data_IF_639812782767
#
_entry.id   IF_639812782767
#
_cell.length_a   1.000
_cell.length_b   1.000
_cell.length_c   1.000
_cell.angle_alpha   90.00
_cell.angle_beta   90.00
_cell.angle_gamma   90.00
#
_symmetry.space_group_name_H-M   'P 1'
#
loop_
_entity.id
_entity.type
_entity.pdbx_description
1 polymer ?
#
# COMPACT_ATOMS: atom_id res chain seq x y z
N UNK A 1 -21.46 4.26 -8.46
CA UNK A 1 -19.86 4.66 -8.48
C UNK A 1 -19.36 3.52 -7.30
N UNK A 2 -18.43 2.58 -7.00
CA UNK A 2 -18.08 1.57 -6.39
C UNK A 2 -16.77 2.33 -5.75
N UNK A 3 -16.26 3.27 -5.01
CA UNK A 3 -15.39 3.80 -4.53
C UNK A 3 -15.02 3.33 -3.82
N UNK A 4 -13.69 3.04 -3.25
CA UNK A 4 -13.27 2.31 -2.22
C UNK A 4 -12.45 3.36 -1.59
N UNK A 5 -12.60 3.73 -0.12
CA UNK A 5 -11.84 4.67 0.51
C UNK A 5 -11.00 3.74 1.58
N UNK A 6 -9.61 4.21 1.74
CA UNK A 6 -8.72 3.41 1.95
C UNK A 6 -7.77 4.20 2.63
N UNK A 7 -6.75 3.73 4.23
CA UNK A 7 -6.12 4.31 4.89
C UNK A 7 -5.34 3.41 4.66
N UNK A 8 -4.26 4.28 3.93
CA UNK A 8 -2.46 3.97 3.60
C UNK A 8 -2.10 3.99 4.68
N UNK A 9 -1.54 3.28 5.21
CA UNK A 9 -0.73 3.78 6.55
C UNK A 9 0.71 3.22 6.22
N UNK A 10 1.87 4.38 6.74
CA UNK A 10 2.83 3.79 6.53
C UNK A 10 3.91 4.02 7.47
N UNK A 11 5.07 3.08 8.22
CA UNK A 11 5.70 3.48 9.88
C UNK A 11 6.74 4.69 9.22
N UNK A 12 6.70 5.43 10.08
CA UNK A 12 7.18 6.82 10.63
C UNK A 12 9.41 6.32 10.89
N UNK A 13 10.04 6.10 9.65
CA UNK A 13 11.43 5.06 9.85
C UNK A 13 12.50 6.32 10.11
N UNK A 14 12.22 7.16 10.91
CA UNK A 14 13.58 8.16 11.13
C UNK A 14 14.68 7.70 11.70
N UNK A 15 15.62 7.35 11.00
CA UNK A 15 16.97 6.99 11.62
C UNK A 15 17.40 8.22 11.61
N UNK A 16 17.51 9.06 12.67
CA UNK A 16 18.19 10.35 13.59
C UNK A 16 19.60 9.88 14.03
N UNK A 17 20.51 10.65 13.43
CA UNK A 17 21.75 10.68 14.08
C UNK A 17 22.11 12.56 14.29
N UNK A 18 21.79 12.96 15.29
CA UNK A 18 21.82 14.46 15.60
C UNK A 18 21.08 15.14 14.20
N UNK A 19 21.32 16.07 13.34
CA UNK A 19 20.74 17.28 12.38
C UNK A 19 20.58 16.37 11.03
N UNK A 20 20.42 14.94 10.89
CA UNK A 20 20.46 14.29 9.77
C UNK A 20 18.97 13.17 10.04
N UNK A 21 17.97 13.48 9.07
CA UNK A 21 16.72 12.31 9.20
C UNK A 21 16.96 11.60 8.00
N UNK A 22 16.99 10.71 7.61
CA UNK A 22 17.13 9.67 7.10
C UNK A 22 15.87 9.22 6.73
N UNK A 23 14.69 9.43 5.58
CA UNK A 23 13.47 8.67 5.25
C UNK A 23 13.77 8.00 4.38
N UNK A 24 14.06 6.21 4.50
CA UNK A 24 14.54 5.28 3.94
C UNK A 24 13.15 4.98 2.50
N UNK A 25 11.99 5.93 2.81
CA UNK A 25 11.29 4.68 2.05
C UNK A 25 11.02 6.57 0.63
N UNK A 26 11.43 7.47 1.39
CA UNK A 26 11.85 8.60 0.17
C UNK A 26 12.84 8.08 -0.52
N UNK A 27 13.93 7.88 0.26
CA UNK A 27 15.34 6.86 -0.55
C UNK A 27 14.66 6.42 -1.39
N UNK A 28 14.07 5.00 -1.12
CA UNK A 28 14.07 4.28 -2.15
C UNK A 28 12.84 4.48 -3.07
N UNK A 29 12.20 5.16 -2.80
CA UNK A 29 11.01 5.61 -4.02
C UNK A 29 11.65 6.71 -4.91
N UNK A 30 12.47 7.71 -4.37
CA UNK A 30 13.47 9.02 -5.42
C UNK A 30 12.37 10.10 -5.25
N UNK A 31 11.22 9.96 -4.54
CA UNK A 31 10.04 10.74 -4.47
C UNK A 31 9.39 10.88 -2.98
N UNK A 32 8.63 11.47 -2.54
CA UNK A 32 8.01 11.17 -1.29
C UNK A 32 6.59 10.36 -1.95
N UNK A 33 6.24 9.53 -0.73
CA UNK A 33 5.21 8.93 -1.00
C UNK A 33 3.76 9.42 -1.23
N UNK A 34 3.73 10.72 -0.41
CA UNK A 34 2.40 11.93 -0.62
C UNK A 34 2.26 12.00 -1.71
N UNK A 35 3.37 12.76 -2.95
CA UNK A 35 3.69 13.05 -4.46
C UNK A 35 3.21 11.80 -5.32
N UNK A 36 3.34 10.53 -4.57
CA UNK A 36 2.73 9.29 -5.51
C UNK A 36 0.97 9.21 -5.32
N UNK A 37 0.72 9.26 -4.25
CA UNK A 37 -1.00 9.24 -3.68
C UNK A 37 -1.47 10.92 -3.61
N UNK A 38 -0.30 11.67 -3.94
CA UNK A 38 -1.66 13.08 -4.41
C UNK A 38 -3.22 13.25 -4.33
N UNK A 39 -3.08 12.45 -5.71
CA UNK A 39 -4.58 12.82 -6.72
C UNK A 39 -5.70 11.74 -5.84
N UNK A 40 -5.03 11.17 -4.91
CA UNK A 40 -6.07 10.13 -4.31
C UNK A 40 -6.35 10.05 -3.17
N UNK A 41 -5.52 11.77 -1.95
CA UNK A 41 -5.97 12.04 -0.98
C UNK A 41 -7.17 12.50 -0.89
N UNK A 42 -7.93 12.15 0.17
CA UNK A 42 -9.77 13.08 0.70
C UNK A 42 -9.06 13.52 1.96
N UNK A 43 -8.12 13.96 2.72
CA UNK A 43 -8.24 14.43 3.82
C UNK A 43 -6.17 14.57 3.49
N UNK A 44 -5.78 15.98 4.30
CA UNK A 44 -4.47 15.69 4.77
C UNK A 44 -3.94 14.53 5.44
N UNK A 45 -2.60 14.22 4.90
CA UNK A 45 -1.88 13.50 5.21
C UNK A 45 -1.72 12.85 7.50
N UNK A 46 -1.84 12.80 7.94
CA UNK A 46 -1.72 12.96 9.81
C UNK A 46 -0.75 11.90 10.30
N UNK A 47 -0.21 11.44 11.17
CA UNK A 47 0.31 11.06 12.03
C UNK A 47 -0.67 10.21 13.14
N UNK A 48 -0.62 9.05 13.79
CA UNK A 48 -0.87 8.37 14.89
C UNK A 48 0.07 7.25 15.43
N UNK A 49 0.26 7.27 17.03
CA UNK A 49 0.45 6.42 16.98
C UNK A 49 0.09 4.46 17.07
N UNK A 50 0.45 3.62 16.45
CA UNK A 50 -0.89 2.68 16.29
C UNK A 50 0.81 1.20 16.55
N UNK A 51 0.28 -0.04 17.26
CA UNK A 51 0.92 -0.85 17.54
C UNK A 51 2.50 -0.58 18.29
N UNK A 52 2.50 0.53 19.34
CA UNK A 52 3.68 0.63 19.88
C UNK A 52 4.89 1.63 18.77
N UNK A 53 4.19 2.50 17.36
CA UNK A 53 5.32 3.05 16.89
C UNK A 53 4.41 3.91 16.48
N UNK A 54 5.22 4.73 15.53
CA UNK A 54 4.39 6.02 14.63
C UNK A 54 4.13 5.72 13.24
N UNK A 55 3.12 5.47 12.53
CA UNK A 55 2.33 5.68 11.06
C UNK A 55 2.46 6.92 10.78
N UNK A 56 2.63 7.05 10.00
CA UNK A 56 1.56 8.66 9.13
C UNK A 56 0.75 7.59 8.19
N UNK A 57 -0.58 8.02 8.11
CA UNK A 57 -1.67 8.18 7.96
C UNK A 57 -1.91 8.98 6.27
N UNK A 58 -2.29 8.59 5.10
CA UNK A 58 -2.92 8.75 3.93
C UNK A 58 -4.10 8.16 3.69
N UNK A 59 -5.18 9.43 4.02
CA UNK A 59 -6.33 8.93 3.99
C UNK A 59 -6.81 8.98 2.05
N UNK A 60 -6.96 7.78 1.37
CA UNK A 60 -7.39 7.79 0.41
C UNK A 60 -8.77 7.62 -0.62
N UNK A 61 -9.35 8.00 -1.81
CA UNK A 61 -10.42 7.54 -2.19
C UNK A 61 -9.71 7.18 -3.75
N UNK A 62 -10.16 5.86 -3.73
CA UNK A 62 -9.70 5.58 -4.70
C UNK A 62 -11.03 4.96 -6.37
N UNK A 63 -11.15 6.11 -6.75
CA UNK A 63 -12.10 5.61 -7.93
C UNK A 63 -12.21 4.22 -8.52
N UNK A 64 -13.41 3.94 -9.22
CA UNK A 64 -13.33 3.05 -9.88
C UNK A 64 -12.56 3.07 -11.34
N UNK A 65 -11.23 2.12 -11.31
CA UNK A 65 -10.37 2.03 -12.29
C UNK A 65 -8.87 2.92 -11.97
N UNK A 66 -9.24 3.64 -10.99
CA UNK A 66 -7.83 4.68 -10.21
C UNK A 66 -7.06 3.59 -9.42
N UNK A 67 -5.72 3.95 -9.02
CA UNK A 67 -4.90 3.30 -8.36
C UNK A 67 -3.67 4.23 -8.00
N UNK A 68 -2.43 3.48 -7.43
CA UNK A 68 -1.22 3.98 -7.76
C UNK A 68 -0.10 3.05 -7.68
N UNK A 69 0.58 3.10 -8.38
CA UNK A 69 2.15 2.12 -8.15
C UNK A 69 3.47 3.10 -7.74
N UNK A 70 4.07 1.90 -7.17
CA UNK A 70 5.18 2.20 -6.19
C UNK A 70 6.58 1.36 -6.52
N UNK A 71 7.52 2.38 -6.86
CA UNK A 71 8.37 1.51 -7.69
C UNK A 71 9.54 1.13 -6.62
N UNK A 72 9.69 -0.02 -6.40
CA UNK A 72 10.51 -0.48 -5.48
C UNK A 72 11.89 -1.10 -5.78
N UNK A 73 12.47 -0.62 -6.68
CA UNK A 73 13.58 -0.47 -7.50
C UNK A 73 13.92 -1.64 -7.59
N UNK A 74 15.07 -2.52 -7.50
CA UNK A 74 15.29 -3.98 -7.57
C UNK A 74 14.29 -4.97 -7.49
N UNK A 75 13.77 -4.45 -6.66
CA UNK A 75 12.56 -5.79 -6.37
C UNK A 75 11.36 -5.78 -7.50
N UNK A 76 11.26 -4.90 -7.76
CA UNK A 76 10.13 -4.72 -8.86
C UNK A 76 9.20 -3.39 -8.85
N UNK A 77 7.83 -3.73 -8.70
CA UNK A 77 7.29 -2.68 -8.47
C UNK A 77 5.92 -3.42 -7.59
N UNK A 78 5.08 -2.39 -6.57
CA UNK A 78 4.18 -2.77 -5.85
C UNK A 78 2.80 -1.61 -6.24
N UNK A 79 2.06 -1.69 -6.43
CA UNK A 79 0.72 -1.00 -6.36
C UNK A 79 -0.81 -1.94 -6.30
N UNK A 80 -1.56 -1.06 -6.15
CA UNK A 80 -3.00 -0.73 -5.97
C UNK A 80 -3.97 -0.43 -6.98
N UNK A 81 -4.77 -0.86 -7.20
CA UNK A 81 -5.92 -0.07 -7.95
C UNK A 81 -7.70 -0.68 -7.62
N UNK A 82 -8.55 0.47 -7.96
CA UNK A 82 -10.06 -0.29 -7.39
C UNK A 82 -10.42 -0.77 -8.95
N UNK A 83 -11.13 -1.53 -9.18
CA UNK A 83 -11.70 -2.49 -10.36
C UNK A 83 -12.98 -3.45 -9.89
N UNK A 84 -14.12 -2.69 -10.22
CA UNK A 84 -15.25 -2.32 -10.43
C UNK A 84 -15.25 -2.70 -8.45
N UNK A 85 -15.17 -1.83 -7.95
CA UNK A 85 -15.21 -2.39 -6.71
C UNK A 85 -13.96 -3.41 -5.74
N UNK A 86 -13.59 -3.80 -6.31
CA UNK A 86 -12.76 -4.66 -5.79
C UNK A 86 -11.60 -4.39 -5.28
N UNK A 87 -10.64 -4.12 -4.72
CA UNK A 87 -9.27 -3.52 -4.24
C UNK A 87 -8.33 -4.45 -4.71
N UNK A 88 -7.63 -4.61 -6.13
CA UNK A 88 -6.86 -4.81 -6.33
C UNK A 88 -5.23 -5.18 -5.97
N UNK A 89 -4.50 -5.53 -5.48
CA UNK A 89 -3.10 -5.70 -5.27
C UNK A 89 -1.74 -5.94 -6.48
N UNK A 90 -1.31 -4.98 -6.90
CA UNK A 90 -0.01 -5.99 -7.45
C UNK A 90 1.15 -5.45 -6.23
N UNK A 91 1.39 -6.80 -6.55
CA UNK A 91 2.69 -7.03 -5.47
C UNK A 91 4.08 -7.94 -5.89
N UNK A 92 5.36 -7.53 -5.58
CA UNK A 92 6.38 -8.45 -5.94
C UNK A 92 6.43 -9.65 -5.51
N UNK A 93 6.60 -10.86 -6.40
CA UNK A 93 6.41 -12.03 -6.47
C UNK A 93 7.08 -12.78 -4.96
N UNK A 94 8.41 -12.05 -4.06
CA UNK A 94 8.53 -12.34 -3.02
C UNK A 94 7.79 -12.24 -2.30
N UNK A 95 6.63 -10.84 -2.04
CA UNK A 95 5.84 -10.68 -1.12
C UNK A 95 4.58 -11.78 -1.77
N UNK A 96 4.49 -12.89 -2.30
CA UNK A 96 2.92 -13.42 -2.82
C UNK A 96 2.64 -14.15 -1.89
N UNK A 97 3.34 -14.90 -0.68
CA UNK A 97 2.71 -16.01 0.44
C UNK A 97 2.58 -15.16 1.14
N UNK A 98 3.19 -14.03 1.61
CA UNK A 98 2.80 -13.15 2.57
C UNK A 98 1.95 -12.74 2.54
N UNK A 99 1.35 -12.07 1.67
CA UNK A 99 0.13 -11.30 1.06
C UNK A 99 -1.33 -12.14 1.44
N UNK A 100 -1.07 -13.33 0.24
CA UNK A 100 -2.03 -14.57 -0.02
C UNK A 100 -2.85 -15.01 1.46
N UNK A 101 -1.54 -15.08 2.06
CA UNK A 101 -1.86 -15.86 3.61
C UNK A 101 -2.69 -14.71 4.33
N UNK A 102 -2.17 -13.62 4.26
CA UNK A 102 -3.12 -12.59 5.45
C UNK A 102 -4.31 -11.92 4.77
N UNK A 103 -4.18 -12.33 3.13
CA UNK A 103 -5.55 -11.96 2.52
C UNK A 103 -6.65 -13.03 2.36
N UNK A 104 -6.19 -14.30 2.57
CA UNK A 104 -6.62 -15.53 2.68
C UNK A 104 -8.55 -15.16 2.23
N UNK A 105 -9.04 -14.28 3.17
CA UNK A 105 -10.59 -14.32 4.12
C UNK A 105 -11.42 -13.53 3.24
N UNK A 106 -9.96 -12.64 2.13
CA UNK A 106 -10.90 -11.32 1.47
C UNK A 106 -10.43 -11.91 0.00
N UNK A 107 -10.29 -13.08 -0.55
CA UNK A 107 -9.36 -13.24 -2.03
C UNK A 107 -10.93 -13.21 -2.50
N UNK A 108 -11.29 -12.51 -3.95
CA UNK A 108 -11.89 -12.80 -4.79
C UNK A 108 -11.05 -13.13 -6.22
N UNK A 109 -10.93 -14.51 -5.93
CA UNK A 109 -10.68 -15.43 -7.16
C UNK A 109 -9.08 -15.77 -7.06
N UNK A 110 -8.62 -16.42 -8.42
CA UNK A 110 -7.86 -16.94 -8.31
C UNK A 110 -6.41 -15.78 -8.27
N UNK A 111 -5.03 -16.06 -7.22
CA UNK A 111 -3.99 -15.43 -7.42
C UNK A 111 -3.09 -15.49 -8.99
N UNK A 112 -2.78 -14.72 -9.67
CA UNK A 112 -2.65 -14.83 -10.51
C UNK A 112 -1.01 -14.22 -11.03
N UNK A 113 -0.27 -14.50 -11.76
CA UNK A 113 1.13 -14.26 -12.01
C UNK A 113 1.16 -13.15 -13.09
N UNK A 114 1.17 -11.82 -13.11
CA UNK A 114 1.09 -11.15 -13.90
C UNK A 114 2.32 -10.35 -14.31
N UNK A 115 2.24 -9.32 -15.54
CA UNK A 115 3.23 -8.10 -15.52
C UNK A 115 2.53 -6.94 -15.01
N UNK A 116 3.26 -6.05 -14.30
CA UNK A 116 2.07 -4.51 -14.04
C UNK A 116 3.57 -3.81 -14.43
N UNK A 117 3.29 -2.81 -15.66
CA UNK A 117 4.13 -1.81 -15.82
C UNK A 117 5.50 -2.72 -16.48
N UNK A 118 5.42 -3.23 -17.00
CA UNK A 118 6.56 -4.17 -17.21
C UNK A 118 7.10 -5.00 -16.43
N UNK A 119 7.01 -4.89 -15.10
CA UNK A 119 7.81 -5.61 -13.76
C UNK A 119 7.37 -7.21 -13.59
N UNK A 120 7.32 -8.30 -13.39
CA UNK A 120 6.93 -9.36 -12.75
C UNK A 120 6.06 -9.09 -11.07
N UNK A 121 5.03 -9.38 -11.64
CA UNK A 121 4.37 -9.44 -10.17
C UNK A 121 2.97 -10.07 -9.98
N UNK A 122 2.44 -10.42 -9.08
CA UNK A 122 0.88 -10.96 -8.59
C UNK A 122 0.06 -9.90 -8.44
N UNK A 123 -0.78 -10.42 -9.15
CA UNK A 123 -1.87 -9.96 -8.85
C UNK A 123 -3.30 -10.51 -7.82
N UNK A 124 -3.48 -9.47 -6.81
CA UNK A 124 -4.63 -10.03 -6.36
C UNK A 124 -5.48 -9.57 -5.69
N UNK A 125 -7.08 -10.14 -5.94
CA UNK A 125 -8.22 -9.11 -6.10
C UNK A 125 -8.70 -8.89 -4.55
N UNK A 126 -9.11 -8.32 -4.32
CA UNK A 126 -9.71 -8.38 -2.69
C UNK A 126 -11.07 -7.62 -2.72
N UNK A 127 -12.17 -8.41 -2.03
CA UNK A 127 -13.46 -7.71 -1.82
C UNK A 127 -13.17 -7.03 -0.01
N UNK A 128 -13.24 -6.22 -0.39
CA UNK A 128 -13.36 -4.98 1.38
C UNK A 128 -14.78 -5.00 1.68
N UNK A 129 -14.94 -5.47 2.71
CA UNK A 129 -16.10 -4.96 3.51
C UNK A 129 -15.56 -3.48 4.76
N UNK A 130 -16.65 -2.78 4.36
CA UNK A 130 -16.89 -1.68 5.42
C UNK A 130 -16.10 -1.82 6.67
N UNK A 131 -14.68 -1.00 7.08
CA UNK A 131 -14.37 -1.15 8.68
C UNK A 131 -13.25 -2.35 8.66
N UNK A 132 -12.80 -3.16 7.42
CA UNK A 132 -12.12 -3.85 7.29
C UNK A 132 -10.59 -2.98 7.20
N UNK A 133 -9.77 -3.89 8.11
CA UNK A 133 -8.09 -3.06 8.43
C UNK A 133 -7.29 -4.50 7.10
N UNK A 134 -6.69 -4.72 6.47
CA UNK A 134 -5.82 -4.82 6.48
C UNK A 134 -4.27 -4.53 6.44
N UNK A 135 -3.44 -5.58 6.46
CA UNK A 135 -2.08 -4.85 6.84
C UNK A 135 -0.52 -5.83 6.13
N UNK A 136 0.04 -5.05 5.53
CA UNK A 136 0.92 -5.74 4.72
C UNK A 136 2.59 -5.51 5.46
N UNK A 137 3.43 -6.44 5.98
CA UNK A 137 4.59 -5.66 6.41
C UNK A 137 5.43 -6.01 5.63
N UNK A 138 6.29 -4.47 5.53
CA UNK A 138 7.08 -4.33 4.38
C UNK A 138 8.84 -4.71 4.95
N UNK A 139 8.29 -5.59 6.23
CA UNK A 139 9.66 -5.78 6.68
C UNK A 139 10.64 -4.76 7.86
N UNK A 140 11.81 -4.67 7.77
CA UNK A 140 12.36 -3.67 8.33
C UNK A 140 11.89 -1.63 8.17
N UNK A 141 10.98 -1.95 7.06
CA UNK A 141 10.58 -1.20 6.43
C UNK A 141 8.89 -0.84 7.28
N UNK A 142 8.81 -1.46 8.46
CA UNK A 142 7.36 -1.58 9.05
C UNK A 142 6.20 -1.80 8.32
N UNK A 143 5.10 -1.52 8.26
CA UNK A 143 3.92 -2.11 7.50
C UNK A 143 2.99 -0.99 7.00
N UNK A 144 2.55 -1.95 6.00
CA UNK A 144 1.93 -1.18 5.31
C UNK A 144 0.04 -1.39 5.48
N UNK A 145 -0.59 -0.67 6.23
CA UNK A 145 -1.71 -0.63 5.83
C UNK A 145 -2.99 -0.27 4.80
N UNK A 146 -4.09 -0.81 4.94
CA UNK A 146 -5.34 -0.66 4.02
C UNK A 146 -6.92 -0.63 4.90
N UNK A 147 -7.42 0.93 5.20
CA UNK A 147 -8.73 0.36 6.06
C UNK A 147 -10.01 0.82 5.30
N UNK A 148 -11.01 -0.12 4.93
CA UNK A 148 -11.97 0.09 3.88
C UNK A 148 -12.78 0.94 5.18
N UNK A 149 -13.04 2.50 4.71
CA UNK A 149 -13.91 3.26 5.49
C UNK A 149 -15.29 3.04 4.94
#
# INVERSE_FOLDING_TARGET
>A
MTDIRLDLTVPVLSFGFGAFTLDPVTSLLGCSLESIVESLLVAPPFREARGGGTVDVYPLALPDGEGASLPLGRFGQAGFQNAGGLLVLHVPPVLRTVVVRRAAGLLEGPVEDVRFEGSPAVRVALRLRPGLGFRVPLGGLGEVGLHAA
#
